data_IF_603258750532
#
_entry.id   IF_603258750532
#
_cell.length_a   1.000
_cell.length_b   1.000
_cell.length_c   1.000
_cell.angle_alpha   90.00
_cell.angle_beta   90.00
_cell.angle_gamma   90.00
#
_symmetry.space_group_name_H-M   'P 1'
#
loop_
_entity.id
_entity.type
_entity.pdbx_description
1 polymer ?
#
# COMPACT_ATOMS: atom_id res chain seq x y z
N UNK A 1 15.10 3.85 -12.82
CA UNK A 1 14.96 5.19 -13.58
C UNK A 1 13.93 5.27 -14.71
N UNK A 2 13.57 6.75 -14.60
CA UNK A 2 12.32 7.15 -16.08
C UNK A 2 10.92 6.18 -15.58
N UNK A 3 10.54 5.90 -14.43
CA UNK A 3 9.25 5.25 -14.50
C UNK A 3 8.21 6.45 -15.14
N UNK A 4 6.95 5.55 -15.49
CA UNK A 4 6.14 6.40 -16.71
C UNK A 4 5.05 5.87 -15.52
N UNK A 5 4.60 4.72 -14.76
CA UNK A 5 4.02 4.73 -14.00
C UNK A 5 3.84 4.07 -12.86
N UNK A 6 3.21 4.47 -11.62
CA UNK A 6 3.39 3.81 -10.14
C UNK A 6 2.25 3.05 -10.22
N UNK A 7 1.99 2.23 -9.82
CA UNK A 7 0.82 0.89 -8.79
C UNK A 7 0.96 0.60 -7.94
N UNK A 8 -0.28 1.61 -7.51
CA UNK A 8 -0.84 1.56 -5.89
C UNK A 8 -2.02 0.33 -5.65
N UNK A 9 -1.35 -0.58 -4.85
CA UNK A 9 -1.56 -1.96 -4.13
C UNK A 9 -2.04 -1.35 -2.76
N UNK A 10 -3.65 -1.87 -2.68
CA UNK A 10 -4.10 -1.59 -1.50
C UNK A 10 -4.12 -2.45 -0.78
N UNK A 11 -4.10 -2.53 0.47
CA UNK A 11 -4.19 -3.90 1.13
C UNK A 11 -5.12 -3.60 2.72
N UNK A 12 -5.64 -4.63 3.59
CA UNK A 12 -6.25 -4.17 4.54
C UNK A 12 -5.45 -5.36 5.20
N UNK A 13 -4.93 -5.42 6.51
CA UNK A 13 -4.38 -6.43 7.70
C UNK A 13 -3.55 -5.93 8.47
N UNK A 14 -2.96 -6.58 9.79
CA UNK A 14 -2.68 -6.21 10.80
C UNK A 14 -0.63 -6.68 11.04
N UNK A 15 -0.36 -7.07 9.90
CA UNK A 15 0.87 -8.18 9.41
C UNK A 15 1.65 -6.83 8.93
N UNK A 16 2.73 -7.46 8.64
CA UNK A 16 3.73 -6.95 8.53
C UNK A 16 4.18 -6.27 6.99
N UNK A 17 3.99 -7.72 5.92
CA UNK A 17 4.11 -8.02 4.77
C UNK A 17 2.72 -8.07 4.15
N UNK A 18 2.88 -7.48 2.46
CA UNK A 18 1.52 -7.34 2.01
C UNK A 18 1.02 -8.42 1.65
N UNK A 19 1.91 -9.65 1.58
CA UNK A 19 1.09 -11.02 1.06
C UNK A 19 0.11 -11.70 1.73
N UNK A 20 0.99 -11.25 3.48
CA UNK A 20 0.19 -11.82 4.78
C UNK A 20 -1.11 -10.79 4.95
N UNK A 21 -1.66 -9.90 3.82
CA UNK A 21 -2.96 -8.88 3.91
C UNK A 21 -3.69 -9.45 3.19
N UNK A 22 -4.95 -9.51 3.48
CA UNK A 22 -6.02 -9.15 2.37
C UNK A 22 -6.09 -8.02 1.39
N UNK A 23 -5.82 -8.61 -0.03
CA UNK A 23 -5.89 -7.52 -1.21
C UNK A 23 -7.40 -6.74 -1.28
N UNK A 24 -7.75 -5.10 -1.35
CA UNK A 24 -9.05 -4.63 -1.47
C UNK A 24 -8.90 -4.70 -2.86
N UNK A 25 -7.54 -4.11 -3.91
CA UNK A 25 -7.46 -3.88 -5.30
C UNK A 25 -6.37 -3.12 -4.98
N UNK A 26 -5.60 -2.98 -6.93
CA UNK A 26 -5.01 -2.01 -7.10
C UNK A 26 -5.21 -0.96 -8.36
N UNK A 27 -4.43 0.01 -9.04
CA UNK A 27 -4.73 0.55 -10.19
C UNK A 27 -3.16 1.19 -10.48
N UNK A 28 -3.40 1.54 -11.41
CA UNK A 28 -1.73 2.80 -11.95
C UNK A 28 -2.07 3.87 -12.21
N UNK A 29 -1.21 4.70 -11.28
CA UNK A 29 -1.23 6.19 -12.36
C UNK A 29 0.17 6.17 -12.83
N UNK A 30 -0.74 6.30 -14.69
CA UNK A 30 -0.05 6.29 -15.67
C UNK A 30 0.72 7.60 -16.51
N UNK A 31 1.38 7.77 -16.95
CA UNK A 31 2.00 9.09 -17.71
C UNK A 31 2.33 10.06 -16.82
N UNK A 32 3.49 9.67 -15.93
CA UNK A 32 4.46 9.79 -14.96
C UNK A 32 5.64 10.51 -15.83
N UNK A 33 5.87 11.91 -15.80
CA UNK A 33 7.09 12.01 -16.70
C UNK A 33 8.71 11.60 -16.34
N UNK A 34 9.36 11.46 -17.36
CA UNK A 34 11.03 11.05 -16.90
C UNK A 34 11.21 11.52 -15.72
N UNK A 35 11.64 11.36 -14.55
CA UNK A 35 12.24 12.08 -13.80
C UNK A 35 13.44 10.51 -12.84
N UNK A 36 14.69 11.31 -12.35
CA UNK A 36 15.56 10.35 -11.67
C UNK A 36 14.62 9.76 -10.52
N UNK A 37 15.15 8.90 -10.00
CA UNK A 37 14.69 7.48 -8.62
C UNK A 37 14.30 8.96 -7.76
N UNK A 38 13.32 8.83 -6.74
CA UNK A 38 13.03 9.79 -5.78
C UNK A 38 12.35 11.47 -6.07
N UNK A 39 12.73 11.89 -7.02
CA UNK A 39 11.98 13.21 -7.79
C UNK A 39 10.41 13.26 -7.95
N UNK A 40 9.76 12.44 -8.52
CA UNK A 40 8.23 12.09 -8.82
C UNK A 40 8.03 12.49 -7.23
N UNK A 41 6.89 13.45 -6.63
CA UNK A 41 5.89 13.10 -5.45
C UNK A 41 4.72 13.04 -6.35
N UNK A 42 4.23 11.67 -5.86
CA UNK A 42 2.93 10.93 -5.80
C UNK A 42 2.26 11.23 -4.02
N UNK A 43 0.70 11.93 -4.04
CA UNK A 43 0.34 12.08 -3.14
C UNK A 43 -0.57 10.99 -3.59
N UNK A 44 -0.75 10.26 -2.36
CA UNK A 44 -1.76 9.02 -1.93
C UNK A 44 -2.79 9.40 -0.57
N UNK A 45 -4.31 9.56 -1.39
CA UNK A 45 -5.09 9.87 -0.37
C UNK A 45 -6.29 8.94 -0.05
N UNK A 46 -6.56 8.24 1.22
CA UNK A 46 -7.02 7.16 1.54
C UNK A 46 -8.36 7.99 1.96
N UNK A 47 -10.07 7.91 1.45
CA UNK A 47 -11.00 8.54 2.24
C UNK A 47 -12.24 7.40 2.27
N UNK A 48 -12.47 7.53 3.70
CA UNK A 48 -13.82 6.72 3.78
C UNK A 48 -14.76 7.45 4.65
N UNK A 49 -15.62 6.94 3.96
CA UNK A 49 -17.25 7.28 3.89
C UNK A 49 -18.26 6.57 5.46
N UNK A 50 -19.10 7.36 5.31
CA UNK A 50 -19.93 7.14 6.61
C UNK A 50 -20.60 5.51 6.28
N UNK A 51 -20.94 5.15 4.77
CA UNK A 51 -21.39 3.61 4.05
C UNK A 51 -20.09 2.92 4.46
N UNK A 52 -18.91 3.21 4.77
CA UNK A 52 -17.58 2.38 4.66
C UNK A 52 -17.15 2.13 2.95
N UNK A 53 -17.26 2.56 2.22
CA UNK A 53 -17.18 2.80 1.04
C UNK A 53 -15.26 3.30 0.99
N UNK A 54 -14.21 2.88 0.70
CA UNK A 54 -12.79 3.38 0.89
C UNK A 54 -12.65 3.87 -0.54
N UNK A 55 -12.53 5.21 -1.07
CA UNK A 55 -11.85 5.78 -2.05
C UNK A 55 -10.41 5.96 -1.98
N UNK A 56 -9.65 5.30 -2.57
CA UNK A 56 -7.97 5.59 -2.66
C UNK A 56 -7.76 6.41 -4.45
N UNK A 57 -6.90 7.52 -3.93
CA UNK A 57 -6.68 8.76 -4.64
C UNK A 57 -5.17 8.44 -4.81
N UNK A 58 -4.61 8.71 -6.25
CA UNK A 58 -3.15 9.01 -5.74
C UNK A 58 -2.78 10.08 -7.25
N UNK A 59 -2.28 11.09 -6.79
CA UNK A 59 -2.18 12.31 -7.81
C UNK A 59 -0.65 12.66 -8.17
N UNK A 60 -0.08 13.08 -8.87
CA UNK A 60 1.12 13.47 -9.22
C UNK A 60 1.35 14.76 -9.02
N UNK A 61 2.04 15.27 -8.04
CA UNK A 61 1.92 16.87 -7.69
C UNK A 61 2.41 17.68 -8.47
N UNK A 62 3.64 17.63 -9.56
CA UNK A 62 3.84 18.09 -10.79
C UNK A 62 3.36 18.00 -11.96
N UNK A 63 2.14 17.08 -12.73
CA UNK A 63 1.59 17.43 -13.45
C UNK A 63 0.23 17.63 -13.15
N UNK A 64 -0.67 17.19 -11.90
CA UNK A 64 -1.95 17.15 -11.65
C UNK A 64 -2.64 15.92 -11.91
N UNK A 65 -2.35 15.17 -12.86
CA UNK A 65 -2.70 13.76 -13.13
C UNK A 65 -3.10 12.80 -12.01
N UNK A 66 -4.41 12.49 -11.51
CA UNK A 66 -4.74 11.51 -10.89
C UNK A 66 -5.50 10.37 -11.19
N UNK A 67 -5.32 9.59 -10.56
CA UNK A 67 -6.38 7.75 -10.92
C UNK A 67 -6.64 7.56 -9.46
N UNK A 68 -7.74 7.14 -9.38
CA UNK A 68 -8.67 6.73 -8.20
C UNK A 68 -9.44 5.61 -8.73
N UNK A 69 -9.73 4.93 -7.08
CA UNK A 69 -10.25 3.78 -7.44
C UNK A 69 -11.56 3.54 -6.09
N UNK A 70 -12.56 3.22 -6.22
CA UNK A 70 -13.79 2.78 -4.96
C UNK A 70 -13.81 1.77 -4.63
N UNK A 71 -13.88 0.89 -3.12
CA UNK A 71 -14.09 -0.27 -2.99
C UNK A 71 -15.09 -0.17 -2.11
N UNK A 72 -15.85 -0.69 -2.49
CA UNK A 72 -17.27 -1.36 -1.83
C UNK A 72 -17.15 -2.19 -1.16
N UNK A 73 -17.26 -2.74 0.49
CA UNK A 73 -16.94 -3.34 1.10
C UNK A 73 -15.91 -4.29 1.57
N UNK A 74 -14.94 -2.62 2.10
CA UNK A 74 -13.48 -2.91 3.07
C UNK A 74 -14.38 -2.89 4.45
N UNK A 75 -15.66 -2.70 5.22
CA UNK A 75 -16.19 -2.92 5.91
C UNK A 75 -16.45 -3.60 6.14
N UNK A 76 -16.65 -4.88 5.25
CA UNK A 76 -17.53 -6.33 5.47
C UNK A 76 -16.62 -7.61 6.45
N UNK A 77 -15.68 -7.15 7.12
CA UNK A 77 -14.95 -8.09 7.78
C UNK A 77 -16.27 -8.11 9.28
N UNK A 78 -16.19 -9.40 9.61
CA UNK A 78 -16.91 -9.84 10.47
C UNK A 78 -16.07 -9.76 11.98
N UNK A 79 -16.58 -9.33 13.33
CA UNK A 79 -15.82 -9.02 14.40
C UNK A 79 -14.84 -10.79 14.52
N UNK A 80 -15.36 -11.28 14.35
CA UNK A 80 -14.75 -12.97 14.21
C UNK A 80 -13.14 -12.68 13.29
N UNK A 81 -13.65 -12.46 11.88
CA UNK A 81 -12.09 -12.14 11.20
C UNK A 81 -11.25 -10.99 11.55
N UNK A 82 -12.04 -9.80 12.54
CA UNK A 82 -11.51 -9.21 12.65
C UNK A 82 -10.20 -9.72 13.66
N UNK A 83 -10.62 -10.35 14.62
CA UNK A 83 -10.40 -10.93 16.18
C UNK A 83 -9.11 -11.87 15.66
N UNK A 84 -9.68 -12.71 14.49
CA UNK A 84 -8.66 -13.70 13.78
C UNK A 84 -7.42 -13.17 13.29
N UNK A 85 -7.18 -12.11 12.05
CA UNK A 85 -6.52 -11.16 12.13
C UNK A 85 -5.12 -10.59 12.74
N UNK A 86 -6.12 -9.86 14.27
CA UNK A 86 -5.40 -9.60 15.11
C UNK A 86 -4.63 -10.86 15.56
N UNK A 87 -4.98 -11.68 16.30
CA UNK A 87 -4.31 -13.02 16.79
C UNK A 87 -3.05 -12.90 15.78
N UNK A 88 -3.96 -13.67 14.32
CA UNK A 88 -2.30 -14.28 13.87
C UNK A 88 -1.44 -13.11 13.59
N UNK A 89 -1.62 -11.84 13.54
CA UNK A 89 -0.77 -11.02 13.45
C UNK A 89 0.51 -10.66 14.72
N UNK A 90 -0.24 -10.89 15.87
CA UNK A 90 0.40 -10.83 17.30
C UNK A 90 1.67 -12.39 17.47
N UNK A 91 0.49 -13.68 16.77
CA UNK A 91 1.56 -15.04 16.74
C UNK A 91 2.53 -15.01 15.94
N UNK A 92 2.58 -13.88 14.64
CA UNK A 92 3.63 -14.09 13.95
C UNK A 92 4.40 -12.80 13.70
N UNK A 93 4.19 -11.88 14.94
CA UNK A 93 5.48 -10.51 14.92
C UNK A 93 6.61 -10.52 14.95
N UNK A 94 7.26 -11.83 15.61
CA UNK A 94 9.05 -12.22 15.82
C UNK A 94 8.86 -12.79 14.48
N UNK A 95 8.44 -13.20 13.47
CA UNK A 95 8.85 -13.83 12.54
C UNK A 95 8.65 -12.41 11.16
N UNK A 96 7.84 -11.50 11.66
CA UNK A 96 7.39 -10.51 10.55
C UNK A 96 8.93 -9.40 10.94
N UNK A 97 9.16 -9.22 12.30
CA UNK A 97 10.48 -8.29 12.93
C UNK A 97 11.69 -8.36 12.01
N UNK A 98 11.78 -10.03 12.20
CA UNK A 98 13.24 -10.74 11.70
C UNK A 98 13.07 -10.70 10.07
N UNK A 99 11.68 -11.06 9.26
CA UNK A 99 12.07 -10.62 7.90
C UNK A 99 12.29 -9.45 7.55
N UNK A 100 11.30 -8.40 8.17
CA UNK A 100 11.49 -7.04 7.82
C UNK A 100 13.16 -6.57 8.59
N UNK A 101 13.63 -6.99 9.09
CA UNK A 101 14.82 -6.00 9.42
C UNK A 101 16.12 -6.90 8.30
N UNK A 102 15.74 -8.21 7.59
CA UNK A 102 16.11 -8.60 6.57
C UNK A 102 16.09 -7.62 5.41
N UNK A 103 15.46 -7.25 5.08
CA UNK A 103 14.10 -6.64 4.42
C UNK A 103 15.54 -5.00 3.99
N UNK A 104 14.66 -4.24 5.23
CA UNK A 104 15.76 -3.56 5.62
C UNK A 104 17.40 -3.32 4.91
N UNK A 105 17.83 -4.19 5.83
CA UNK A 105 19.38 -4.50 5.29
C UNK A 105 19.81 -4.22 4.07
N UNK A 106 18.83 -5.11 3.42
CA UNK A 106 18.90 -5.31 1.51
C UNK A 106 18.82 -4.44 1.31
N UNK A 107 17.62 -3.22 1.09
CA UNK A 107 17.33 -2.14 0.96
C UNK A 107 18.34 -1.05 0.91
N UNK A 108 19.07 -0.91 2.45
CA UNK A 108 20.13 -0.03 2.22
C UNK A 108 21.21 -0.03 2.19
N UNK A 109 21.73 -1.71 1.72
CA UNK A 109 22.86 -1.77 0.69
C UNK A 109 22.21 -1.53 -0.71
N UNK A 110 21.36 -1.71 -1.44
CA UNK A 110 20.57 -1.26 -2.45
C UNK A 110 20.20 0.08 -2.84
N UNK A 111 20.20 0.96 -1.66
CA UNK A 111 20.59 2.20 -1.60
C UNK A 111 21.82 2.95 -1.50
N UNK A 112 23.02 1.90 -1.07
CA UNK A 112 24.18 2.64 -1.15
C UNK A 112 24.97 2.24 -2.54
N UNK A 113 24.49 1.36 -3.31
CA UNK A 113 25.22 1.15 -4.60
C UNK A 113 24.82 2.08 -5.79
#
# INVERSE_FOLDING_TARGET
>A
DNQSAVTINVLQGEREFSRDNKSLGNFNLEGIPPAPRGMPQIEVTFDIDANGILTVSAKDKATGKAQEIKITGSSGLSEEEINNMVKDAELHKEEDKKRKEAVDARNAADSLA
#
